data_IF_428928270350
#
_entry.id   IF_428928270350
#
_cell.length_a   1.000
_cell.length_b   1.000
_cell.length_c   1.000
_cell.angle_alpha   90.00
_cell.angle_beta   90.00
_cell.angle_gamma   90.00
#
_symmetry.space_group_name_H-M   'P 1'
#
loop_
_entity.id
_entity.type
_entity.pdbx_description
1 polymer ?
#
# COMPACT_ATOMS: atom_id res chain seq x y z
N UNK A 1 -3.80 -2.84 13.51
CA UNK A 1 -4.07 -1.18 12.85
C UNK A 1 -2.33 -0.52 13.33
N UNK A 2 -1.82 -0.52 14.33
CA UNK A 2 -0.96 -0.18 14.55
C UNK A 2 0.52 -0.58 13.68
N UNK A 3 0.71 -1.42 13.87
CA UNK A 3 2.23 -2.21 13.78
C UNK A 3 1.76 -2.13 12.38
N UNK A 4 0.81 -2.65 11.58
CA UNK A 4 0.88 -2.93 10.39
C UNK A 4 0.55 -1.86 9.24
N UNK A 5 0.11 -0.65 10.18
CA UNK A 5 0.37 0.65 9.47
C UNK A 5 1.69 1.40 9.35
N UNK A 6 2.38 1.32 10.90
CA UNK A 6 3.71 1.55 11.31
C UNK A 6 4.85 0.73 9.63
N UNK A 7 4.78 -0.56 9.91
CA UNK A 7 5.44 -1.32 9.06
C UNK A 7 5.17 -0.64 7.67
N UNK A 8 3.74 -0.29 6.98
CA UNK A 8 3.27 0.65 5.80
C UNK A 8 4.20 1.41 5.78
N UNK A 9 4.03 2.67 6.30
CA UNK A 9 4.65 3.77 6.57
C UNK A 9 6.45 3.81 5.98
N UNK A 10 7.41 3.05 7.43
CA UNK A 10 8.40 2.66 7.62
C UNK A 10 9.08 1.95 6.48
N UNK A 11 8.90 1.29 6.19
CA UNK A 11 9.47 -0.25 5.46
C UNK A 11 8.90 0.15 3.62
N UNK A 12 7.33 -0.57 3.50
CA UNK A 12 7.27 -0.17 2.40
C UNK A 12 6.79 0.79 1.41
N UNK A 13 6.38 2.22 2.07
CA UNK A 13 6.19 3.26 1.17
C UNK A 13 7.80 3.87 0.68
N UNK A 14 8.74 3.92 1.35
CA UNK A 14 9.81 4.37 0.78
C UNK A 14 10.60 2.92 -0.10
N UNK A 15 10.08 1.73 0.02
CA UNK A 15 10.97 0.58 -0.92
C UNK A 15 9.80 0.98 -1.77
N UNK A 16 8.72 1.44 -2.04
CA UNK A 16 7.79 1.37 -3.20
C UNK A 16 8.03 3.05 -4.00
N UNK A 17 8.60 4.17 -3.26
CA UNK A 17 9.11 5.10 -3.43
C UNK A 17 10.38 5.02 -4.55
N UNK A 18 10.97 4.88 -3.86
CA UNK A 18 12.76 4.22 -4.50
C UNK A 18 12.64 3.04 -5.60
N UNK A 19 11.48 2.38 -5.98
CA UNK A 19 11.40 1.56 -6.80
C UNK A 19 10.79 2.54 -8.28
N UNK A 20 9.80 3.43 -7.69
CA UNK A 20 9.26 4.12 -8.57
C UNK A 20 10.14 4.95 -9.39
N UNK A 21 11.24 5.68 -8.80
CA UNK A 21 12.27 6.45 -8.96
C UNK A 21 13.49 5.53 -9.97
N UNK A 22 12.98 4.26 -9.47
CA UNK A 22 14.34 3.58 -10.77
C UNK A 22 13.51 3.27 -11.76
N UNK A 23 11.84 2.89 -12.19
CA UNK A 23 10.98 3.56 -12.82
C UNK A 23 11.32 4.35 -13.98
N UNK A 24 11.14 5.46 -12.97
CA UNK A 24 11.27 6.95 -13.88
C UNK A 24 12.67 7.03 -14.77
N UNK A 25 13.67 6.19 -13.87
CA UNK A 25 15.05 6.35 -14.84
C UNK A 25 14.90 5.25 -15.71
N UNK A 26 14.56 4.62 -15.62
CA UNK A 26 14.80 3.31 -16.70
C UNK A 26 13.86 3.89 -17.95
N UNK A 27 12.62 4.61 -17.50
CA UNK A 27 11.95 5.37 -18.61
C UNK A 27 12.57 6.05 -19.94
N UNK A 28 13.34 7.07 -18.79
CA UNK A 28 14.46 7.35 -19.47
C UNK A 28 15.47 6.92 -20.28
N UNK A 29 15.64 5.82 -20.44
CA UNK A 29 16.60 5.20 -20.73
C UNK A 29 16.31 4.52 -21.96
N UNK A 30 14.87 3.64 -21.95
CA UNK A 30 14.09 2.88 -22.78
C UNK A 30 13.20 3.93 -23.92
N UNK A 31 13.55 5.50 -23.73
CA UNK A 31 12.49 6.58 -24.12
C UNK A 31 11.01 5.48 -24.11
N UNK A 32 10.44 4.84 -23.32
CA UNK A 32 9.30 4.58 -23.43
C UNK A 32 8.81 4.22 -21.57
N UNK A 33 7.78 4.91 -21.55
CA UNK A 33 6.91 4.97 -19.96
C UNK A 33 6.81 3.86 -19.66
N UNK A 34 6.72 3.46 -18.32
CA UNK A 34 6.68 2.00 -18.05
C UNK A 34 5.31 1.86 -17.52
N UNK A 35 4.45 2.63 -17.87
CA UNK A 35 2.75 1.92 -18.22
C UNK A 35 2.12 1.93 -19.40
N UNK A 36 3.29 2.27 -20.69
CA UNK A 36 3.06 2.39 -21.97
C UNK A 36 2.78 0.99 -22.75
N UNK A 37 1.72 0.50 -23.59
CA UNK A 37 1.31 -0.47 -24.10
C UNK A 37 2.24 -1.39 -24.63
N UNK A 38 2.77 -2.47 -24.57
CA UNK A 38 3.60 -3.68 -25.90
C UNK A 38 4.80 -3.96 -24.86
N UNK A 39 5.74 -4.50 -25.02
CA UNK A 39 6.99 -4.96 -24.60
C UNK A 39 7.63 -3.93 -23.75
N UNK A 40 7.96 -4.30 -22.75
CA UNK A 40 8.81 -3.58 -21.73
C UNK A 40 10.32 -3.57 -22.14
N UNK A 41 11.81 -2.88 -21.92
CA UNK A 41 12.86 -3.67 -21.85
C UNK A 41 12.98 -4.71 -20.60
N UNK A 42 14.08 -5.67 -20.35
CA UNK A 42 13.80 -6.59 -19.30
C UNK A 42 13.97 -5.86 -18.08
N UNK A 43 15.01 -4.97 -17.67
CA UNK A 43 14.99 -3.84 -16.47
C UNK A 43 13.93 -3.59 -15.96
N UNK A 44 13.01 -3.10 -16.77
CA UNK A 44 11.52 -2.46 -16.84
C UNK A 44 10.75 -3.69 -16.43
N UNK A 45 10.60 -4.54 -16.87
CA UNK A 45 9.91 -5.67 -16.27
C UNK A 45 9.58 -6.30 -15.08
N UNK A 46 11.65 -6.16 -14.63
CA UNK A 46 11.70 -6.17 -13.42
C UNK A 46 11.06 -5.24 -12.37
N UNK A 47 11.07 -4.23 -12.55
CA UNK A 47 11.19 -3.10 -11.95
C UNK A 47 9.76 -3.39 -11.79
N UNK A 48 8.98 -2.97 -12.96
CA UNK A 48 7.36 -3.21 -12.74
C UNK A 48 7.07 -4.53 -11.89
N UNK A 49 7.11 -5.88 -11.84
CA UNK A 49 7.02 -6.99 -11.37
C UNK A 49 7.30 -6.32 -9.46
N UNK A 50 8.44 -5.90 -9.26
CA UNK A 50 9.06 -5.27 -7.65
C UNK A 50 7.97 -4.27 -7.52
N UNK A 51 7.46 -3.17 -8.29
CA UNK A 51 6.60 -2.21 -7.68
C UNK A 51 5.30 -2.59 -7.71
N UNK A 52 4.67 -4.00 -8.54
CA UNK A 52 3.17 -4.43 -8.17
C UNK A 52 3.63 -5.32 -7.15
N UNK A 53 4.26 -5.91 -6.49
CA UNK A 53 4.22 -6.81 -5.53
C UNK A 53 4.36 -5.63 -4.03
N UNK A 54 5.03 -4.56 -4.17
CA UNK A 54 5.88 -3.53 -3.05
C UNK A 54 4.33 -2.78 -3.15
N UNK A 55 3.67 -2.35 -3.82
CA UNK A 55 2.31 -1.66 -3.72
C UNK A 55 0.97 -2.61 -3.44
N UNK A 56 0.79 -3.78 -3.75
CA UNK A 56 0.11 -4.76 -3.23
C UNK A 56 0.27 -5.18 -1.86
N UNK A 57 1.10 -5.64 -1.54
CA UNK A 57 1.27 -5.90 0.28
C UNK A 57 0.93 -4.43 0.53
N UNK A 58 1.32 -3.41 0.50
CA UNK A 58 1.17 -2.20 1.10
C UNK A 58 -0.66 -1.95 0.93
N UNK A 59 -0.96 -1.83 -0.23
CA UNK A 59 -2.59 -1.78 -0.15
C UNK A 59 -3.60 -2.65 0.59
N UNK A 60 -2.72 -3.80 0.37
CA UNK A 60 -3.87 -4.76 1.52
C UNK A 60 -3.23 -4.39 3.02
N UNK A 61 -2.56 -4.12 3.28
CA UNK A 61 -2.44 -3.71 4.91
C UNK A 61 -3.33 -2.73 5.06
N UNK A 62 -3.41 -1.42 4.39
CA UNK A 62 -3.78 -0.53 4.55
C UNK A 62 -5.55 -0.62 4.50
N UNK A 63 -6.11 -1.82 3.64
CA UNK A 63 -7.54 -2.79 3.39
C UNK A 63 -7.83 -3.65 4.39
N UNK A 64 -6.69 -4.13 5.39
CA UNK A 64 -6.74 -4.70 6.29
C UNK A 64 -7.46 -3.98 7.71
N UNK A 65 -6.62 -2.95 7.72
CA UNK A 65 -6.24 -1.78 8.62
C UNK A 65 -8.01 -1.06 8.93
N UNK A 66 -8.15 -0.62 7.61
CA UNK A 66 -9.51 0.12 7.36
C UNK A 66 -10.77 -0.89 7.94
N UNK A 67 -10.94 -2.07 7.34
CA UNK A 67 -11.71 -3.00 7.86
C UNK A 67 -11.67 -3.31 9.05
N UNK A 68 -10.32 -3.46 9.93
CA UNK A 68 -10.21 -3.37 11.41
C UNK A 68 -10.70 -2.34 11.96
N UNK A 69 -10.11 -0.68 11.59
CA UNK A 69 -10.71 -0.03 12.24
C UNK A 69 -12.52 0.43 12.39
N UNK A 70 -13.28 0.07 11.29
CA UNK A 70 -14.36 -0.39 10.83
C UNK A 70 -14.96 -1.32 12.16
N UNK A 71 -14.74 -2.11 11.82
CA UNK A 71 -15.06 -3.16 13.02
C UNK A 71 -14.83 -3.12 14.70
N UNK A 72 -13.87 -2.48 14.96
CA UNK A 72 -13.60 -1.88 15.79
C UNK A 72 -14.35 -0.42 16.57
N UNK A 73 -14.36 0.39 15.54
CA UNK A 73 -15.80 1.41 15.81
C UNK A 73 -17.16 0.70 16.05
N UNK A 74 -17.71 0.03 15.69
CA UNK A 74 -18.72 -1.00 16.08
C UNK A 74 -18.91 -1.38 17.31
N UNK A 75 -17.43 -2.03 17.69
CA UNK A 75 -17.38 -2.95 18.99
C UNK A 75 -17.29 -1.66 20.13
N UNK A 76 -16.61 -0.47 19.93
CA UNK A 76 -16.48 0.44 21.11
C UNK A 76 -17.99 1.06 21.47
N UNK A 77 -18.28 1.62 19.91
CA UNK A 77 -20.09 2.33 19.76
C UNK A 77 -21.08 1.21 21.01
N UNK A 78 -21.09 0.01 20.74
CA UNK A 78 -21.97 -1.09 21.55
C UNK A 78 -21.36 -1.02 22.82
N UNK A 79 -20.32 -0.78 23.13
CA UNK A 79 -20.19 -0.65 25.23
C UNK A 79 -19.86 0.53 25.31
N UNK A 80 -19.98 1.93 24.02
CA UNK A 80 -20.43 2.84 24.96
C UNK A 80 -22.02 3.40 25.07
N UNK A 81 -22.51 2.89 24.25
CA UNK A 81 -23.99 2.70 24.17
C UNK A 81 -24.26 1.97 25.90
N UNK A 82 -23.98 0.76 25.49
CA UNK A 82 -24.58 0.05 27.13
C UNK A 82 -24.41 0.61 28.20
N UNK A 83 -23.17 1.35 28.32
CA UNK A 83 -22.46 2.26 29.83
C UNK A 83 -23.94 3.27 30.17
N UNK A 84 -24.09 4.70 28.50
CA UNK A 84 -24.97 5.03 28.60
C UNK A 84 -26.24 4.91 29.08
N UNK A 85 -27.08 3.41 28.64
CA UNK A 85 -28.01 3.25 29.20
C UNK A 85 -28.04 2.29 30.23
N UNK A 86 -27.36 2.75 31.13
CA UNK A 86 -27.51 2.04 32.61
C UNK A 86 -26.78 3.25 33.50
N UNK A 87 -27.44 4.76 33.13
CA UNK A 87 -26.82 5.85 33.74
C UNK A 87 -28.45 6.19 34.13
#
# INVERSE_FOLDING_TARGET
>A
MFFTGLANLVVLQPATAKTMKQRKGQAKRDGKDYYAEGPHSEEMQILNKKFGMLHGISSLLNLATFLATVAYGFTLGTRIQSIADRI
#
